data_IF_380604188208
#
_entry.id   IF_380604188208
#
_cell.length_a   1.000
_cell.length_b   1.000
_cell.length_c   1.000
_cell.angle_alpha   90.00
_cell.angle_beta   90.00
_cell.angle_gamma   90.00
#
_symmetry.space_group_name_H-M   'P 1'
#
loop_
_entity.id
_entity.type
_entity.pdbx_description
1 polymer ?
#
# COMPACT_ATOMS: atom_id res chain seq x y z
N UNK A 1 34.81 68.24 -40.47
CA UNK A 1 33.48 68.37 -39.37
C UNK A 1 32.60 67.15 -39.32
N UNK A 2 33.38 65.90 -39.37
CA UNK A 2 32.01 64.58 -38.95
C UNK A 2 32.07 64.49 -37.53
N UNK A 3 30.32 64.03 -37.73
CA UNK A 3 29.68 64.01 -36.67
C UNK A 3 29.87 62.17 -36.08
N UNK A 4 30.04 61.80 -35.15
CA UNK A 4 30.11 60.83 -34.44
C UNK A 4 28.97 60.16 -34.29
N UNK A 5 28.32 58.76 -34.72
CA UNK A 5 27.34 58.17 -34.29
C UNK A 5 27.42 57.17 -33.28
N UNK A 6 26.78 58.28 -32.33
CA UNK A 6 26.55 57.35 -30.97
C UNK A 6 26.16 55.88 -31.23
N UNK A 7 26.56 54.82 -30.99
CA UNK A 7 26.07 53.89 -31.33
C UNK A 7 25.04 53.21 -29.53
N UNK A 8 23.90 53.47 -29.78
CA UNK A 8 23.23 53.02 -28.25
C UNK A 8 23.38 51.55 -28.14
N UNK A 9 24.55 50.64 -27.39
CA UNK A 9 24.05 49.34 -26.90
C UNK A 9 24.09 49.31 -25.53
N UNK A 10 23.00 49.68 -25.16
CA UNK A 10 22.97 49.41 -23.59
C UNK A 10 21.53 48.93 -22.83
N UNK A 11 20.89 48.32 -23.72
CA UNK A 11 19.52 47.92 -22.75
C UNK A 11 18.93 46.76 -22.75
N UNK A 12 19.36 45.95 -23.28
CA UNK A 12 18.65 44.58 -23.48
C UNK A 12 19.19 43.13 -22.38
N UNK A 13 20.70 43.57 -21.74
CA UNK A 13 21.24 42.80 -21.16
C UNK A 13 20.31 42.44 -19.70
N UNK A 14 19.95 43.37 -19.14
CA UNK A 14 19.12 42.86 -17.74
C UNK A 14 17.79 42.06 -17.72
N UNK A 15 16.93 41.97 -18.93
CA UNK A 15 15.72 41.79 -19.25
C UNK A 15 15.56 39.93 -19.29
N UNK A 16 17.03 39.69 -20.24
CA UNK A 16 17.31 38.39 -20.36
C UNK A 16 17.97 37.54 -19.24
N UNK A 17 18.84 38.15 -18.43
CA UNK A 17 18.99 37.80 -17.56
C UNK A 17 18.43 37.04 -16.09
N UNK A 18 17.32 38.51 -16.03
CA UNK A 18 16.28 38.37 -15.04
C UNK A 18 15.30 36.47 -15.68
N UNK A 19 14.87 36.68 -16.97
CA UNK A 19 14.15 35.50 -17.38
C UNK A 19 14.99 34.20 -17.01
N UNK A 20 15.90 34.25 -17.30
CA UNK A 20 16.95 32.98 -17.33
C UNK A 20 17.02 32.52 -15.79
N UNK A 21 16.82 32.98 -14.62
CA UNK A 21 17.39 32.86 -12.91
C UNK A 21 15.68 32.59 -12.84
N UNK A 22 14.77 33.27 -12.68
CA UNK A 22 13.70 33.21 -12.23
C UNK A 22 12.78 32.10 -13.09
N UNK A 23 12.64 31.81 -14.73
CA UNK A 23 12.20 30.78 -15.15
C UNK A 23 11.99 29.45 -14.79
N UNK A 24 12.89 28.90 -14.66
CA UNK A 24 12.88 27.67 -13.91
C UNK A 24 12.12 27.52 -12.37
N UNK A 25 12.13 28.78 -11.66
CA UNK A 25 11.67 28.72 -10.32
C UNK A 25 10.14 28.87 -10.23
N UNK A 26 9.71 29.63 -11.32
CA UNK A 26 8.47 29.73 -11.92
C UNK A 26 7.94 28.27 -12.42
N UNK A 27 8.27 28.16 -13.45
CA UNK A 27 7.98 27.07 -14.04
C UNK A 27 8.19 25.25 -12.93
N UNK A 28 8.75 25.24 -11.85
CA UNK A 28 8.71 24.50 -11.07
C UNK A 28 7.22 24.88 -9.56
N UNK A 29 6.98 26.17 -9.03
CA UNK A 29 5.57 26.27 -8.21
C UNK A 29 4.75 26.03 -9.29
N UNK A 30 4.42 26.50 -10.90
CA UNK A 30 3.74 25.98 -11.29
C UNK A 30 3.41 24.52 -11.41
N UNK A 31 4.31 23.74 -12.26
CA UNK A 31 3.95 22.28 -12.21
C UNK A 31 3.60 21.70 -10.71
N UNK A 32 4.15 22.19 -9.70
CA UNK A 32 3.90 21.79 -7.90
C UNK A 32 2.23 22.32 -7.98
N UNK A 33 1.90 23.32 -8.25
CA UNK A 33 0.50 23.79 -7.87
C UNK A 33 -0.43 23.29 -8.72
N UNK A 34 -0.07 22.80 -10.21
CA UNK A 34 -0.86 21.65 -10.97
C UNK A 34 -1.22 20.44 -10.49
N UNK A 35 -0.19 20.05 -10.18
CA UNK A 35 -0.32 18.31 -9.19
C UNK A 35 -0.88 18.87 -7.94
N UNK A 36 -1.03 19.37 -7.43
CA UNK A 36 -1.76 19.85 -5.93
C UNK A 36 -3.59 19.75 -6.58
N UNK A 37 -3.68 20.62 -7.51
CA UNK A 37 -5.35 21.08 -8.38
C UNK A 37 -4.91 19.52 -9.09
N UNK A 38 -4.52 19.14 -9.61
CA UNK A 38 -4.47 17.72 -10.28
C UNK A 38 -5.50 16.37 -9.10
N UNK A 39 -4.46 16.74 -8.08
CA UNK A 39 -5.02 15.49 -6.74
C UNK A 39 -6.42 16.19 -6.07
N UNK A 40 -6.48 17.36 -6.20
CA UNK A 40 -7.80 17.84 -5.38
C UNK A 40 -9.21 17.16 -6.71
N UNK A 41 -9.18 17.77 -7.61
CA UNK A 41 -10.19 17.35 -8.16
C UNK A 41 -10.09 15.37 -8.72
N UNK A 42 -9.37 14.73 -8.63
CA UNK A 42 -9.37 13.31 -8.62
C UNK A 42 -8.53 13.13 -9.96
N UNK A 43 -7.98 13.60 -10.64
CA UNK A 43 -7.69 13.68 -12.16
C UNK A 43 -6.15 12.91 -12.11
N UNK A 44 -5.68 12.67 -10.99
CA UNK A 44 -4.26 12.63 -11.39
C UNK A 44 -3.56 10.98 -10.48
N UNK A 45 -2.41 11.21 -10.78
CA UNK A 45 -1.65 9.63 -9.93
C UNK A 45 -1.56 9.17 -8.68
N UNK A 46 -2.37 10.91 -7.63
CA UNK A 46 -2.47 11.41 -6.17
C UNK A 46 -3.66 10.78 -5.86
N UNK A 47 -4.72 10.71 -6.82
CA UNK A 47 -5.94 9.32 -6.06
C UNK A 47 -5.21 9.04 -4.65
N UNK A 48 -6.10 9.04 -3.69
CA UNK A 48 -6.09 8.90 -2.22
C UNK A 48 -6.63 7.31 -2.74
N UNK A 49 -5.90 6.02 -2.38
CA UNK A 49 -6.45 4.61 -2.41
C UNK A 49 -7.32 4.84 -1.59
N UNK A 50 -8.24 3.52 -2.22
CA UNK A 50 -9.45 3.73 -1.41
C UNK A 50 -8.74 3.25 0.09
N UNK A 51 -9.56 3.40 1.44
CA UNK A 51 -9.02 3.13 2.53
C UNK A 51 -8.76 1.54 2.29
N UNK A 52 -7.83 0.48 2.90
CA UNK A 52 -7.84 -0.78 2.91
C UNK A 52 -8.75 -1.22 3.80
N UNK A 53 -9.46 -2.86 3.52
CA UNK A 53 -9.79 -3.41 3.76
C UNK A 53 -9.49 -3.83 5.04
N UNK A 54 -10.18 -4.47 5.97
CA UNK A 54 -9.73 -5.10 7.19
C UNK A 54 -8.49 -6.45 6.94
N UNK A 55 -8.99 -7.13 5.53
CA UNK A 55 -7.85 -8.05 5.05
C UNK A 55 -6.67 -7.59 4.23
N UNK A 56 -6.92 -6.08 3.72
CA UNK A 56 -5.92 -6.01 2.62
C UNK A 56 -4.64 -5.34 4.14
N UNK A 57 -5.26 -4.76 5.27
CA UNK A 57 -4.18 -4.44 6.34
C UNK A 57 -3.42 -5.37 6.70
N UNK A 58 -4.41 -6.55 6.89
CA UNK A 58 -3.71 -7.99 7.45
C UNK A 58 -2.56 -8.23 6.17
N UNK A 59 -2.60 -8.26 5.05
CA UNK A 59 -1.81 -9.07 4.63
C UNK A 59 -0.91 -8.13 3.89
N UNK A 60 -0.70 -6.61 4.06
CA UNK A 60 0.29 -5.66 3.90
C UNK A 60 0.83 -5.59 5.14
N UNK A 61 0.71 -6.10 6.34
CA UNK A 61 1.02 -6.28 7.63
C UNK A 61 0.83 -4.41 8.19
N UNK A 62 -0.08 -4.13 7.82
CA UNK A 62 0.02 -2.79 8.77
C UNK A 62 -0.93 -3.04 10.11
N UNK A 63 -0.89 -3.49 11.20
CA UNK A 63 -1.20 -3.74 12.48
C UNK A 63 -2.10 -2.91 12.62
N UNK A 64 -1.44 -1.29 12.66
CA UNK A 64 -2.32 -0.17 13.06
C UNK A 64 -3.60 0.19 12.23
N UNK A 65 -4.04 0.02 11.06
CA UNK A 65 -4.99 -0.27 10.48
C UNK A 65 -5.76 -1.37 10.77
N UNK A 66 -5.27 -2.28 11.17
CA UNK A 66 -6.15 -3.48 11.22
C UNK A 66 -7.13 -3.31 12.65
N UNK A 67 -6.23 -2.71 13.40
CA UNK A 67 -6.48 -2.53 15.02
C UNK A 67 -7.52 -1.52 14.53
N UNK A 68 -7.53 -0.51 13.82
CA UNK A 68 -8.41 0.55 13.65
C UNK A 68 -9.71 0.24 13.25
N UNK A 69 -9.42 -0.74 12.66
CA UNK A 69 -10.30 -1.39 11.33
C UNK A 69 -11.71 -1.99 12.45
N UNK A 70 -11.21 -3.18 13.28
CA UNK A 70 -11.65 -3.78 14.44
C UNK A 70 -12.48 -2.47 15.31
N UNK A 71 -11.56 -1.67 15.64
CA UNK A 71 -12.53 -0.82 16.98
C UNK A 71 -13.41 -0.01 15.64
N UNK A 72 -13.53 0.21 14.69
CA UNK A 72 -14.58 1.03 13.80
C UNK A 72 -15.80 0.14 13.55
N UNK A 73 -15.85 -1.01 14.25
CA UNK A 73 -16.84 -2.50 13.60
C UNK A 73 -16.77 -3.71 12.81
N UNK A 74 -15.09 -3.51 12.19
CA UNK A 74 -15.53 -4.35 11.65
C UNK A 74 -14.89 -5.76 12.01
N UNK A 75 -15.79 -6.85 11.57
CA UNK A 75 -15.75 -7.99 12.38
C UNK A 75 -14.57 -8.64 11.85
N UNK A 76 -13.71 -9.56 12.06
CA UNK A 76 -12.26 -9.72 12.22
C UNK A 76 -13.02 -11.47 11.50
N UNK A 77 -13.91 -12.09 11.51
CA UNK A 77 -14.27 -13.33 11.37
C UNK A 77 -14.93 -13.39 9.78
N UNK A 78 -15.40 -12.28 9.16
CA UNK A 78 -15.67 -11.66 8.01
C UNK A 78 -14.74 -11.68 6.48
N UNK A 79 -14.90 -12.34 5.54
CA UNK A 79 -14.47 -12.01 4.15
C UNK A 79 -14.73 -10.45 3.91
N UNK A 80 -13.27 -10.09 3.53
CA UNK A 80 -13.21 -8.93 2.62
C UNK A 80 -13.01 -8.74 1.46
N UNK A 81 -13.16 -8.32 0.02
CA UNK A 81 -12.13 -7.53 -0.97
C UNK A 81 -10.86 -7.55 -0.37
N UNK A 82 -10.43 -8.15 -1.22
CA UNK A 82 -8.94 -7.86 -1.62
C UNK A 82 -8.53 -7.29 -3.17
N UNK A 83 -7.76 -6.10 -3.44
CA UNK A 83 -6.91 -5.69 -4.26
C UNK A 83 -5.89 -6.68 -5.04
N UNK A 84 -5.39 -6.09 -5.96
CA UNK A 84 -4.30 -6.59 -6.58
C UNK A 84 -3.12 -6.48 -5.61
N UNK A 85 -2.00 -7.49 -5.20
CA UNK A 85 -1.84 -8.68 -6.45
C UNK A 85 -2.97 -9.69 -6.32
N UNK A 86 -3.50 -9.79 -4.95
CA UNK A 86 -4.24 -11.10 -4.53
C UNK A 86 -5.49 -11.48 -5.24
N UNK A 87 -6.09 -10.31 -6.05
CA UNK A 87 -7.12 -10.51 -6.96
C UNK A 87 -6.69 -11.17 -8.27
N UNK A 88 -5.38 -10.82 -8.96
CA UNK A 88 -5.02 -10.99 -10.27
C UNK A 88 -4.43 -12.73 -10.01
N UNK A 89 -4.34 -13.42 -8.69
CA UNK A 89 -4.38 -14.93 -8.33
C UNK A 89 -5.63 -15.05 -8.64
N UNK A 90 -6.63 -14.59 -9.00
CA UNK A 90 -8.28 -15.29 -8.79
C UNK A 90 -8.62 -15.00 -7.13
N UNK A 91 -8.41 -14.55 -6.54
CA UNK A 91 -8.94 -14.49 -4.99
C UNK A 91 -9.23 -12.94 -4.58
N UNK A 92 -10.67 -12.72 -4.71
CA UNK A 92 -11.22 -12.03 -4.53
C UNK A 92 -11.26 -11.39 -3.26
N UNK A 93 -12.10 -12.57 -2.39
CA UNK A 93 -11.78 -12.01 -1.10
C UNK A 93 -11.35 -13.02 -0.10
N UNK A 94 -10.98 -12.67 1.13
CA UNK A 94 -10.15 -13.40 2.02
C UNK A 94 -10.63 -12.97 3.61
N UNK A 95 -10.54 -13.94 4.60
CA UNK A 95 -10.45 -13.39 6.17
C UNK A 95 -9.31 -13.12 6.22
N UNK A 96 -9.29 -12.02 7.49
CA UNK A 96 -7.87 -11.38 7.99
C UNK A 96 -7.13 -12.17 8.39
N UNK A 97 -7.53 -13.17 9.08
CA UNK A 97 -6.34 -13.86 9.55
C UNK A 97 -6.02 -14.73 8.96
N UNK A 98 -6.61 -15.32 7.75
CA UNK A 98 -6.34 -15.81 6.29
C UNK A 98 -5.19 -15.25 5.61
N UNK A 99 -5.72 -13.91 5.34
CA UNK A 99 -4.35 -12.81 4.65
C UNK A 99 -3.59 -12.97 5.48
N UNK A 100 -3.14 -12.17 6.94
CA UNK A 100 -1.85 -12.05 7.48
C UNK A 100 -1.07 -13.15 7.66
N UNK A 101 -1.91 -14.75 7.42
CA UNK A 101 -1.10 -15.66 7.75
C UNK A 101 -0.30 -16.45 6.17
N UNK A 102 -1.59 -15.96 5.56
CA UNK A 102 -0.42 -16.04 3.65
C UNK A 102 0.82 -14.98 3.54
N UNK A 103 0.35 -14.34 3.99
CA UNK A 103 1.96 -13.33 4.23
C UNK A 103 2.86 -13.84 5.09
N UNK A 104 3.09 -14.51 5.75
CA UNK A 104 4.05 -15.17 6.48
C UNK A 104 4.26 -14.34 7.55
N UNK A 105 3.05 -13.23 8.13
CA UNK A 105 3.46 -12.40 9.63
C UNK A 105 2.68 -12.96 10.49
N UNK A 106 3.90 -13.39 11.24
CA UNK A 106 3.32 -13.69 12.22
C UNK A 106 2.77 -13.03 13.47
N UNK A 107 3.57 -11.74 13.81
CA UNK A 107 2.74 -10.82 14.59
C UNK A 107 1.80 -10.28 14.62
N UNK A 108 1.22 -10.33 13.24
CA UNK A 108 0.10 -10.06 12.52
C UNK A 108 -1.11 -10.95 12.57
N UNK A 109 -0.78 -12.18 12.60
CA UNK A 109 -1.35 -13.52 12.72
C UNK A 109 -1.67 -13.40 14.51
N UNK A 110 -1.12 -13.43 15.34
CA UNK A 110 -1.50 -13.14 16.66
C UNK A 110 -1.75 -11.78 16.50
N UNK A 111 -1.98 -11.09 16.60
CA UNK A 111 -2.41 -9.50 17.03
C UNK A 111 -4.21 -10.13 16.76
N UNK A 112 -4.35 -10.55 15.27
CA UNK A 112 -5.63 -11.06 15.05
C UNK A 112 -6.63 -12.35 15.72
N UNK A 113 -5.68 -12.74 16.25
CA UNK A 113 -6.09 -14.32 16.99
C UNK A 113 -6.44 -12.92 18.78
N UNK A 114 -5.59 -12.42 19.21
CA UNK A 114 -6.08 -11.91 20.30
C UNK A 114 -7.14 -10.99 20.22
N UNK A 115 -7.45 -10.48 18.67
CA UNK A 115 -9.12 -9.79 18.84
C UNK A 115 -9.74 -10.08 18.34
N UNK A 116 -10.02 -11.35 18.36
CA UNK A 116 -11.13 -13.22 18.11
C UNK A 116 -10.87 -13.53 16.70
N UNK A 117 -10.03 -13.04 15.88
CA UNK A 117 -10.14 -13.50 14.20
C UNK A 117 -9.98 -15.30 14.76
N UNK A 118 -10.80 -16.25 14.22
CA UNK A 118 -10.71 -17.54 13.49
C UNK A 118 -10.70 -17.85 12.52
N UNK A 119 -9.83 -19.07 12.27
CA UNK A 119 -10.15 -19.62 10.78
C UNK A 119 -11.03 -21.03 11.28
N UNK A 120 -12.08 -21.55 10.04
CA UNK A 120 -12.25 -22.54 10.14
C UNK A 120 -11.86 -23.82 10.01
N UNK A 121 -11.29 -24.70 10.40
CA UNK A 121 -10.45 -25.67 10.57
C UNK A 121 -9.69 -26.39 8.95
N UNK A 122 -11.08 -26.38 8.19
CA UNK A 122 -10.65 -26.42 6.68
C UNK A 122 -9.35 -25.77 6.00
N UNK A 123 -10.22 -24.27 6.38
CA UNK A 123 -9.10 -23.17 6.11
C UNK A 123 -7.85 -22.97 7.06
N UNK A 124 -8.05 -23.22 7.96
CA UNK A 124 -6.43 -23.20 8.54
C UNK A 124 -5.52 -24.54 8.25
N UNK A 125 -6.24 -25.65 7.64
CA UNK A 125 -5.61 -26.58 7.14
C UNK A 125 -4.84 -26.34 5.93
N UNK A 126 -5.60 -25.69 4.72
CA UNK A 126 -5.23 -25.24 3.50
C UNK A 126 -4.49 -24.45 3.61
N UNK A 127 -4.58 -22.89 4.68
CA UNK A 127 -3.71 -22.01 4.74
C UNK A 127 -1.90 -22.56 5.21
N UNK A 128 -2.21 -23.73 6.73
CA UNK A 128 -1.15 -24.34 7.00
C UNK A 128 -0.11 -25.29 5.81
N UNK A 129 -0.54 -25.77 5.29
CA UNK A 129 -0.33 -26.68 4.03
C UNK A 129 0.69 -25.59 2.98
N UNK A 130 -0.47 -24.42 2.86
CA UNK A 130 0.36 -23.64 1.67
C UNK A 130 1.71 -22.97 2.55
N UNK A 131 2.00 -22.58 3.70
CA UNK A 131 2.59 -21.91 4.50
C UNK A 131 4.11 -23.00 4.37
N UNK A 132 3.59 -24.17 4.81
CA UNK A 132 4.50 -25.23 5.01
C UNK A 132 5.59 -25.69 3.76
N UNK A 133 4.80 -25.57 2.69
CA UNK A 133 5.25 -25.72 1.23
C UNK A 133 6.14 -24.41 0.94
N UNK A 134 6.06 -23.28 1.58
CA UNK A 134 7.18 -22.40 1.82
C UNK A 134 8.21 -22.50 2.56
N UNK A 135 8.09 -23.30 3.49
CA UNK A 135 9.34 -23.80 4.50
C UNK A 135 8.83 -22.96 5.87
N UNK A 136 7.55 -22.18 5.80
CA UNK A 136 7.44 -21.64 7.21
C UNK A 136 6.32 -23.20 8.04
N UNK A 137 6.67 -23.32 9.04
CA UNK A 137 6.34 -24.19 10.28
C UNK A 137 5.72 -23.45 11.26
N UNK A 138 6.07 -21.90 11.61
CA UNK A 138 5.61 -21.93 12.65
C UNK A 138 3.96 -21.44 12.92
N UNK A 139 3.05 -20.71 11.91
CA UNK A 139 2.18 -19.84 11.37
C UNK A 139 1.09 -21.55 11.60
N UNK A 140 1.87 -22.48 10.67
CA UNK A 140 0.98 -23.47 10.99
C UNK A 140 0.72 -24.12 12.51
N UNK A 141 1.37 -24.05 13.13
CA UNK A 141 1.58 -24.60 14.75
C UNK A 141 0.51 -23.61 15.70
N UNK A 142 0.70 -22.46 14.68
CA UNK A 142 -0.41 -21.20 15.78
C UNK A 142 -1.69 -21.64 15.54
N UNK A 143 -2.01 -21.85 13.66
CA UNK A 143 -3.09 -22.02 13.34
C UNK A 143 -4.20 -23.35 13.69
N UNK A 144 -2.59 -24.51 14.11
CA UNK A 144 -3.56 -25.69 13.88
C UNK A 144 -3.13 -26.20 15.67
N UNK A 145 -2.51 -25.65 16.11
CA UNK A 145 -1.88 -26.03 17.08
C UNK A 145 -0.91 -26.97 17.33
N UNK A 146 -0.30 -27.38 18.17
CA UNK A 146 1.36 -28.51 18.65
C UNK A 146 1.20 -29.45 17.89
N UNK A 147 0.08 -30.45 17.68
CA UNK A 147 0.05 -31.15 16.73
C UNK A 147 0.11 -31.31 15.42
N UNK A 148 0.73 -30.20 15.02
CA UNK A 148 0.32 -29.92 13.45
C UNK A 148 1.63 -30.93 12.62
N UNK A 149 1.12 -31.16 11.52
CA UNK A 149 2.15 -32.30 11.08
C UNK A 149 2.44 -31.79 9.59
N UNK A 150 3.24 -31.90 8.93
CA UNK A 150 3.36 -31.15 7.57
C UNK A 150 2.88 -32.17 6.66
N UNK A 151 3.33 -34.29 6.82
CA UNK A 151 3.15 -34.97 6.06
C UNK A 151 1.75 -34.96 6.05
N UNK A 152 0.67 -34.52 6.95
CA UNK A 152 -0.56 -34.47 6.53
C UNK A 152 -1.46 -33.81 5.18
N UNK A 153 -0.17 -32.99 4.81
CA UNK A 153 -0.60 -32.03 3.38
C UNK A 153 -0.10 -32.36 2.00
N UNK A 154 -0.30 -34.19 2.40
CA UNK A 154 -0.05 -34.63 0.69
C UNK A 154 -1.21 -35.95 0.43
N UNK A 155 -2.31 -35.59 1.58
CA UNK A 155 -3.51 -36.97 1.73
C UNK A 155 -4.70 -36.12 1.36
#
# INVERSE_FOLDING_TARGET
MSPETQRNEGASVPIVAGLLVCGPVMAATLLMAGLVAAGQFGLGPLRRPAPLSLAEAAAGGDALTAVRRIREGNDPNRSYPVAFPLAARGITALLPLEAGALTGDRDMVELLQREGAVLPPEDAHRVACVLASRGNTDIPRMLEGAAWDAARCGQ
#
